data_IF_093305827753
#
_entry.id   IF_093305827753
#
_cell.length_a   1.000
_cell.length_b   1.000
_cell.length_c   1.000
_cell.angle_alpha   90.00
_cell.angle_beta   90.00
_cell.angle_gamma   90.00
#
_symmetry.space_group_name_H-M   'P 1'
#
loop_
_entity.id
_entity.type
_entity.pdbx_description
1 polymer ?
#
# COMPACT_ATOMS: atom_id res chain seq x y z
N UNK A 1 -12.56 -11.65 17.44
CA UNK A 1 -12.04 -12.53 16.28
C UNK A 1 -10.91 -12.18 14.73
N UNK A 2 -10.39 -13.19 14.98
CA UNK A 2 -9.88 -12.70 13.72
C UNK A 2 -10.47 -13.17 12.42
N UNK A 3 -10.61 -12.65 10.94
CA UNK A 3 -11.12 -13.02 9.76
C UNK A 3 -10.13 -14.25 9.89
N UNK A 4 -10.56 -15.22 8.16
CA UNK A 4 -9.54 -16.24 7.76
C UNK A 4 -9.22 -15.36 6.66
N UNK A 5 -8.46 -16.13 6.13
CA UNK A 5 -7.68 -15.83 4.97
C UNK A 5 -8.04 -15.25 3.61
N UNK A 6 -9.45 -15.95 3.46
CA UNK A 6 -10.44 -15.74 2.24
C UNK A 6 -11.72 -14.72 2.64
N UNK A 7 -11.61 -14.49 4.17
CA UNK A 7 -12.60 -13.41 4.32
C UNK A 7 -11.82 -12.13 4.41
N UNK A 8 -9.90 -11.68 4.90
CA UNK A 8 -9.49 -10.55 4.33
C UNK A 8 -9.61 -10.41 3.32
N UNK A 9 -9.14 -11.47 2.14
CA UNK A 9 -8.72 -11.20 0.65
C UNK A 9 -10.02 -10.57 -0.02
N UNK A 10 -11.43 -10.72 0.48
CA UNK A 10 -12.43 -10.50 0.10
C UNK A 10 -12.85 -9.57 0.93
N UNK A 11 -12.27 -9.11 1.63
CA UNK A 11 -12.96 -7.51 2.30
C UNK A 11 -11.59 -6.45 1.46
N UNK A 12 -10.43 -7.35 0.62
CA UNK A 12 -9.99 -6.39 0.00
C UNK A 12 -10.45 -6.14 -1.26
N UNK A 13 -10.78 -7.45 -1.79
CA UNK A 13 -11.11 -7.25 -3.28
C UNK A 13 -12.59 -6.08 -3.65
N UNK A 14 -13.26 -6.16 -2.47
CA UNK A 14 -14.36 -5.13 -2.94
C UNK A 14 -14.09 -3.93 -2.14
N UNK A 15 -12.99 -3.27 -1.05
CA UNK A 15 -12.78 -1.88 -1.26
C UNK A 15 -11.85 -1.63 -2.04
N UNK A 16 -10.85 -2.66 -3.08
CA UNK A 16 -10.34 -2.07 -4.20
C UNK A 16 -10.66 -2.41 -5.49
N UNK A 17 -12.10 -2.55 -5.72
CA UNK A 17 -12.62 -2.76 -6.81
C UNK A 17 -11.80 -3.96 -7.55
N UNK A 18 -11.49 -5.07 -6.95
CA UNK A 18 -10.58 -5.58 -7.92
C UNK A 18 -11.59 -7.35 -8.31
N UNK A 19 -11.97 -7.91 -9.05
CA UNK A 19 -12.75 -9.33 -9.21
C UNK A 19 -11.57 -10.01 -9.42
N UNK A 20 -12.04 -11.74 -9.17
CA UNK A 20 -11.20 -12.60 -8.98
C UNK A 20 -10.17 -12.79 -10.07
N UNK A 21 -9.06 -13.07 -9.62
CA UNK A 21 -8.71 -13.78 -11.15
C UNK A 21 -8.11 -12.32 -12.36
N UNK A 22 -8.52 -10.92 -11.71
CA UNK A 22 -7.89 -9.91 -12.22
C UNK A 22 -7.61 -8.83 -11.82
N UNK A 23 -6.75 -7.82 -12.52
CA UNK A 23 -6.50 -6.53 -11.87
C UNK A 23 -6.76 -5.48 -12.19
N UNK A 24 -6.74 -4.24 -11.04
CA UNK A 24 -7.11 -2.93 -11.58
C UNK A 24 -6.00 -2.12 -11.48
N UNK A 25 -5.87 -1.11 -13.03
CA UNK A 25 -4.57 0.07 -13.04
C UNK A 25 -5.29 1.57 -11.78
N UNK A 26 -4.10 2.11 -11.60
CA UNK A 26 -4.71 3.32 -10.59
C UNK A 26 -3.46 3.92 -10.82
N UNK A 27 -4.24 5.09 -11.27
CA UNK A 27 -3.24 6.39 -11.40
C UNK A 27 -2.78 6.91 -10.33
N UNK A 28 -1.68 7.11 -10.16
CA UNK A 28 -0.75 7.88 -9.12
C UNK A 28 0.20 9.20 -9.43
N UNK A 29 0.35 9.76 -8.49
CA UNK A 29 1.28 11.10 -9.09
C UNK A 29 2.57 10.54 -9.63
N UNK A 30 2.99 9.29 -9.45
CA UNK A 30 4.53 8.75 -9.68
C UNK A 30 4.22 7.66 -10.65
N UNK A 31 2.99 7.77 -11.62
CA UNK A 31 2.57 6.91 -12.54
C UNK A 31 1.55 5.70 -12.07
N UNK A 32 1.59 4.27 -13.03
CA UNK A 32 0.07 3.78 -12.63
C UNK A 32 0.85 2.46 -11.68
N UNK A 33 -0.16 1.94 -11.30
CA UNK A 33 0.05 1.07 -10.51
C UNK A 33 -1.03 -0.08 -10.30
N UNK A 34 -0.55 -1.08 -10.41
CA UNK A 34 -1.53 -2.26 -10.56
C UNK A 34 -1.84 -2.87 -9.51
N UNK A 35 -2.99 -3.54 -8.86
CA UNK A 35 -3.40 -4.50 -7.92
C UNK A 35 -3.50 -5.62 -8.51
N UNK A 36 -2.90 -6.60 -8.87
CA UNK A 36 -2.99 -7.99 -8.78
C UNK A 36 -3.92 -8.26 -7.71
N UNK A 37 -5.14 -9.26 -8.16
CA UNK A 37 -6.00 -10.07 -7.34
C UNK A 37 -4.47 -10.86 -6.71
N UNK A 38 -4.61 -11.84 -7.07
CA UNK A 38 -3.53 -13.05 -6.89
C UNK A 38 -2.23 -12.53 -5.65
N UNK A 39 -2.07 -11.26 -5.04
CA UNK A 39 -1.33 -10.68 -4.81
C UNK A 39 -1.86 -10.19 -3.15
N UNK A 40 -3.37 -9.85 -3.20
CA UNK A 40 -4.02 -9.46 -1.49
C UNK A 40 -3.72 -10.68 -0.83
N UNK A 41 -3.86 -11.86 -1.30
CA UNK A 41 -3.52 -12.85 -0.10
C UNK A 41 -1.82 -12.21 0.58
N UNK A 42 -0.95 -12.24 -0.09
CA UNK A 42 0.42 -11.84 0.26
C UNK A 42 1.01 -10.51 1.46
N UNK A 43 -0.43 -9.51 1.22
CA UNK A 43 -0.77 -8.21 2.17
C UNK A 43 -1.29 -9.14 3.35
N UNK A 44 -2.27 -9.92 3.79
CA UNK A 44 -3.02 -10.43 4.62
C UNK A 44 -2.52 -11.35 5.62
N UNK A 45 -1.59 -12.44 4.57
CA UNK A 45 -0.92 -13.30 5.13
C UNK A 45 0.26 -13.43 5.82
N UNK A 46 -0.47 -14.24 7.33
CA UNK A 46 0.95 -14.31 8.41
C UNK A 46 1.03 -12.54 8.76
N UNK A 47 -0.57 -11.84 9.09
CA UNK A 47 -0.09 -9.88 9.67
C UNK A 47 -0.98 -10.54 11.09
N UNK A 48 -0.58 -10.33 12.10
CA UNK A 48 -1.15 -9.96 13.50
C UNK A 48 -1.90 -8.88 13.56
N UNK A 49 -1.77 -7.93 12.57
CA UNK A 49 -2.64 -6.53 12.82
C UNK A 49 -3.99 -6.89 11.78
N UNK A 50 -4.28 -7.33 10.94
CA UNK A 50 -5.47 -7.61 9.99
C UNK A 50 -5.33 -6.30 9.63
N UNK A 51 -4.25 -6.09 8.59
CA UNK A 51 -4.51 -4.56 7.54
C UNK A 51 -5.40 -5.34 6.50
N UNK A 52 -6.48 -5.83 6.69
CA UNK A 52 -7.55 -5.64 5.61
C UNK A 52 -8.47 -4.53 6.11
N UNK A 53 -8.23 -3.93 7.56
CA UNK A 53 -8.94 -3.19 8.28
C UNK A 53 -9.10 -1.69 7.50
N UNK A 54 -7.33 -1.73 7.02
CA UNK A 54 -7.02 -1.03 6.25
C UNK A 54 -6.90 -0.25 4.76
N UNK A 55 -8.26 -1.25 4.12
CA UNK A 55 -8.46 -1.58 3.16
C UNK A 55 -9.15 -0.07 2.21
N UNK A 56 -9.72 0.76 3.44
CA UNK A 56 -10.55 1.72 2.63
C UNK A 56 -9.11 3.30 2.85
N UNK A 57 -8.40 2.97 3.11
CA UNK A 57 -7.60 3.78 3.15
C UNK A 57 -6.11 3.58 1.79
N UNK A 58 -6.42 2.79 0.93
CA UNK A 58 -5.52 2.11 -0.28
C UNK A 58 -5.79 2.77 -0.88
N UNK A 59 -6.94 3.52 -1.67
CA UNK A 59 -6.80 3.98 -2.73
C UNK A 59 -6.55 5.44 -2.81
N UNK A 60 -7.13 6.48 -1.77
CA UNK A 60 -6.81 7.71 -1.01
C UNK A 60 -5.34 8.03 -1.21
N UNK A 61 -4.68 6.77 -0.42
CA UNK A 61 -3.01 6.89 -0.66
C UNK A 61 -2.37 6.41 -1.55
N UNK A 62 -2.74 6.19 -2.69
CA UNK A 62 -2.39 5.64 -4.19
C UNK A 62 -2.70 6.82 -4.65
N UNK A 63 -4.05 7.57 -5.01
CA UNK A 63 -4.40 8.56 -5.51
C UNK A 63 -3.90 10.09 -5.03
N UNK A 64 -3.87 9.65 -3.42
CA UNK A 64 -3.99 11.42 -3.11
C UNK A 64 -2.57 11.22 -2.24
N UNK A 65 -0.99 10.88 -2.04
CA UNK A 65 -0.88 10.41 -0.70
C UNK A 65 -0.19 12.03 -0.73
N UNK A 66 0.51 12.23 0.15
CA UNK A 66 1.39 13.66 0.76
C UNK A 66 3.13 12.93 0.46
N UNK A 67 3.18 11.94 0.14
CA UNK A 67 4.63 11.85 0.42
C UNK A 67 5.19 10.31 -0.43
N UNK A 68 5.44 10.54 -1.48
CA UNK A 68 6.33 9.01 -2.25
C UNK A 68 7.63 8.52 -2.03
N UNK A 69 8.17 7.86 -1.69
CA UNK A 69 9.74 7.87 -1.43
C UNK A 69 10.12 6.36 -2.30
N UNK A 70 11.53 6.52 -2.90
CA UNK A 70 11.56 5.86 -3.62
C UNK A 70 12.81 4.76 -2.93
N UNK A 71 12.43 3.67 -2.76
CA UNK A 71 13.23 3.12 -1.48
C UNK A 71 13.93 1.49 -2.00
N UNK A 72 15.45 1.14 -2.28
CA UNK A 72 15.67 0.05 -2.90
C UNK A 72 16.13 -0.90 -1.14
N UNK A 73 15.80 -2.18 -1.43
CA UNK A 73 15.90 -2.97 -0.47
C UNK A 73 17.19 -4.05 -0.65
N UNK A 74 17.35 -4.53 0.75
CA UNK A 74 18.70 -5.66 0.82
C UNK A 74 18.43 -6.88 0.03
N UNK A 75 17.48 -7.12 -0.94
CA UNK A 75 16.58 -8.18 -1.91
C UNK A 75 17.03 -8.20 -2.83
N UNK A 76 17.28 -6.64 -3.50
CA UNK A 76 17.81 -6.16 -4.62
C UNK A 76 16.61 -5.81 -5.38
N UNK A 77 15.29 -5.73 -4.95
CA UNK A 77 14.41 -5.15 -5.50
C UNK A 77 13.98 -3.70 -4.81
N UNK A 78 13.60 -2.86 -5.71
CA UNK A 78 13.22 -1.61 -5.44
C UNK A 78 11.72 -1.00 -5.11
N UNK A 79 10.95 -0.14 -4.11
CA UNK A 79 9.63 0.08 -3.93
C UNK A 79 9.39 1.77 -4.07
N UNK A 80 8.63 1.58 -3.96
CA UNK A 80 7.75 2.96 -3.79
C UNK A 80 6.83 2.80 -2.17
N UNK A 81 7.41 4.42 -1.88
CA UNK A 81 6.11 3.89 -0.62
C UNK A 81 5.73 5.27 -0.38
N UNK A 82 4.55 5.03 -0.48
CA UNK A 82 3.08 6.31 -0.69
C UNK A 82 2.70 6.26 0.82
N UNK A 83 2.80 7.59 1.36
CA UNK A 83 2.73 7.91 2.69
C UNK A 83 1.39 8.78 2.73
N UNK A 84 0.44 8.91 3.12
CA UNK A 84 -0.72 9.35 3.31
C UNK A 84 -1.08 9.40 5.01
N UNK A 85 -0.99 10.43 5.75
CA UNK A 85 -1.71 11.59 6.71
C UNK A 85 -3.06 11.58 7.19
N UNK A 86 -3.43 10.60 8.14
CA UNK A 86 -5.07 10.74 8.66
C UNK A 86 -4.82 11.43 9.81
N UNK A 87 -6.28 12.94 9.63
CA UNK A 87 -6.34 13.33 10.31
C UNK A 87 -7.28 12.96 11.17
N UNK A 88 -7.00 12.90 12.53
CA UNK A 88 -8.08 12.37 13.87
C UNK A 88 -7.91 10.86 13.63
N UNK A 89 -6.80 10.21 12.70
CA UNK A 89 -6.68 9.12 13.35
C UNK A 89 -5.73 8.34 13.99
N UNK A 90 -5.60 7.23 14.44
CA UNK A 90 -4.59 7.03 15.26
C UNK A 90 -3.53 6.82 14.58
N UNK A 91 -3.21 6.10 13.48
CA UNK A 91 -2.18 5.78 12.43
C UNK A 91 -2.37 6.64 11.35
N UNK A 92 -1.24 6.47 10.62
CA UNK A 92 -0.55 7.31 9.17
C UNK A 92 -1.26 5.36 8.28
N UNK A 93 -0.94 6.01 6.97
CA UNK A 93 -1.18 4.66 6.25
C UNK A 93 0.08 4.70 5.53
N UNK A 94 1.09 3.75 4.94
CA UNK A 94 1.76 3.46 4.22
C UNK A 94 1.55 2.31 3.27
N UNK A 95 1.05 2.59 1.34
CA UNK A 95 1.05 1.74 1.13
C UNK A 95 2.21 1.19 0.12
N UNK A 96 2.95 0.24 0.22
CA UNK A 96 3.91 -0.42 -0.46
C UNK A 96 4.10 -1.06 -1.87
N UNK A 97 4.98 -0.20 -2.87
CA UNK A 97 4.31 -0.97 -4.41
C UNK A 97 5.87 -1.52 -5.03
N UNK A 98 6.09 -2.61 -5.21
CA UNK A 98 7.09 -3.35 -5.66
C UNK A 98 7.20 -2.92 -7.16
N UNK A 99 8.53 -2.53 -7.65
CA UNK A 99 8.43 -2.41 -8.58
C UNK A 99 9.03 -3.55 -10.16
N UNK A 100 8.15 -3.66 -10.79
CA UNK A 100 8.41 -4.92 -11.39
C UNK A 100 9.05 -4.70 -13.26
N UNK A 101 9.75 -5.28 -13.61
CA UNK A 101 9.61 -5.38 -14.86
C UNK A 101 8.29 -4.90 -16.27
N UNK A 102 7.50 -5.63 -15.67
CA UNK A 102 6.00 -4.78 -16.19
C UNK A 102 4.94 -3.96 -15.50
N UNK A 103 6.21 -3.07 -15.21
CA UNK A 103 4.97 -2.07 -14.10
C UNK A 103 4.81 -2.20 -12.48
N UNK A 104 4.87 -1.01 -11.65
CA UNK A 104 4.42 -1.51 -10.43
C UNK A 104 3.67 -2.27 -10.03
N UNK A 105 3.40 -2.87 -8.63
CA UNK A 105 2.25 -3.58 -8.50
C UNK A 105 2.24 -3.37 -6.91
N UNK A 106 0.88 -3.68 -6.39
CA UNK A 106 0.69 -3.20 -5.19
C UNK A 106 1.43 -4.31 -4.12
N UNK A 107 1.65 -4.01 -3.03
CA UNK A 107 2.43 -5.08 -2.36
C UNK A 107 1.98 -4.92 -1.31
N UNK A 108 1.91 -4.63 -0.33
CA UNK A 108 1.63 -4.46 1.07
C UNK A 108 0.86 -2.95 1.37
N UNK A 109 0.55 -3.09 2.84
CA UNK A 109 -0.36 -2.24 3.18
C UNK A 109 0.67 -2.19 4.93
N UNK A 110 0.65 -0.84 5.06
CA UNK A 110 1.47 -0.82 6.85
C UNK A 110 0.93 0.62 7.27
N UNK A 111 0.46 0.39 8.74
CA UNK A 111 0.04 1.42 9.46
C UNK A 111 1.17 1.45 10.64
N UNK A 112 1.41 3.18 10.75
CA UNK A 112 2.06 3.03 11.83
C UNK A 112 1.68 4.77 12.59
N UNK A 113 2.40 4.63 13.72
CA UNK A 113 1.48 6.12 14.59
C UNK A 113 2.58 7.17 13.76
N UNK A 114 2.23 8.55 13.55
CA UNK A 114 3.11 9.23 12.91
C UNK A 114 4.40 9.27 13.41
N UNK A 115 4.56 9.65 14.80
CA UNK A 115 6.55 9.21 14.95
C UNK A 115 6.70 8.01 14.90
N UNK A 116 6.25 7.30 14.60
CA UNK A 116 7.05 5.35 14.05
C UNK A 116 7.55 5.86 12.53
N UNK A 117 6.22 6.54 11.80
CA UNK A 117 5.99 6.57 10.22
C UNK A 117 7.48 7.45 9.81
N UNK A 118 8.20 8.21 10.97
CA UNK A 118 9.49 8.69 10.30
C UNK A 118 10.53 8.08 9.82
N UNK A 119 10.96 6.78 10.51
CA UNK A 119 11.88 5.87 10.41
C UNK A 119 11.28 5.11 8.42
N UNK A 120 10.28 4.38 8.34
CA UNK A 120 9.92 4.61 6.87
C UNK A 120 10.32 5.08 5.69
N UNK A 121 10.49 6.58 5.52
CA UNK A 121 11.06 7.71 5.01
C UNK A 121 12.65 7.46 4.68
N UNK A 122 12.80 6.62 3.88
CA UNK A 122 14.05 6.10 3.42
C UNK A 122 14.01 5.97 2.02
N UNK A 123 15.34 6.22 1.57
CA UNK A 123 15.65 6.66 -0.17
C UNK A 123 15.59 7.54 -0.60
N UNK A 124 14.79 8.10 -1.75
CA UNK A 124 14.80 9.16 -2.70
C UNK A 124 13.14 9.44 -2.40
N UNK A 125 13.44 11.00 -1.81
CA UNK A 125 11.91 11.39 -2.05
C UNK A 125 11.15 11.43 -3.41
N UNK A 126 10.16 10.79 -3.52
CA UNK A 126 9.92 11.21 -5.74
C UNK A 126 8.62 12.31 -5.47
N UNK A 127 7.89 12.83 -4.36
CA UNK A 127 6.97 13.20 -4.78
C UNK A 127 6.29 13.65 -3.19
N UNK A 128 6.25 14.92 -2.99
CA UNK A 128 5.78 15.55 -1.81
C UNK A 128 4.48 16.77 -2.04
N UNK A 129 3.40 16.75 -1.36
CA UNK A 129 2.36 17.97 -1.51
C UNK A 129 2.77 19.36 -0.67
N UNK A 130 3.78 19.09 -0.20
CA UNK A 130 4.46 20.67 0.33
C UNK A 130 5.85 20.52 0.11
N UNK A 131 6.35 22.27 -0.05
CA UNK A 131 7.39 22.62 -0.93
C UNK A 131 8.68 21.85 0.48
#
# INVERSE_FOLDING_TARGET
MAQSLEDAVSTLRGALGVPIGAARSVQTPVGQVTILEELLAHVVEKRPDARERYAPFVLPTLMSPDEVWATAYDDGTKRRRFIKLFTGGKYDIMVVVRQEPNGDVLWNIINRNRKDMNSLRVGALEYAVWP
#
